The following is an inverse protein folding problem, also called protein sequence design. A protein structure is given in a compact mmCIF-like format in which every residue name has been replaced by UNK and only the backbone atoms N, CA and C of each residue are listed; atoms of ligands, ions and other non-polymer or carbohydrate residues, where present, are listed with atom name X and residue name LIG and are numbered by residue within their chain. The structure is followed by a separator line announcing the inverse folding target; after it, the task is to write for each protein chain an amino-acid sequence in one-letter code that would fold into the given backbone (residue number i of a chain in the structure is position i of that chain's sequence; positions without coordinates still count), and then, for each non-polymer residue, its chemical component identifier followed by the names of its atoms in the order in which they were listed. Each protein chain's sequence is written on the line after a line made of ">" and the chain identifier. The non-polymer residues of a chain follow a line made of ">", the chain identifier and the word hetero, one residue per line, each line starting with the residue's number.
data_IF_113528735495
#
_entry.id   IF_113528735495
#
_cell.length_a   1.000
_cell.length_b   1.000
_cell.length_c   1.000
_cell.angle_alpha   90.00
_cell.angle_beta   90.00
_cell.angle_gamma   90.00
#
_symmetry.space_group_name_H-M   'P 1'
#
loop_
_entity.id
_entity.type
_entity.pdbx_description
1 polymer ?
#
# COMPACT_ATOMS: atom_id res chain seq x y z
N UNK A 1 -7.46 10.88 -2.37
CA UNK A 1 -6.39 11.06 -3.28
C UNK A 1 -6.38 10.83 -4.89
N UNK A 2 -7.91 10.88 -5.33
CA UNK A 2 -8.59 10.31 -6.58
C UNK A 2 -8.59 11.91 -7.43
N UNK A 3 -8.48 12.81 -6.67
CA UNK A 3 -8.25 14.30 -7.34
C UNK A 3 -7.43 14.80 -8.27
N UNK A 4 -7.72 15.20 -9.25
CA UNK A 4 -6.99 15.41 -10.46
C UNK A 4 -5.32 16.17 -9.86
N UNK A 5 -5.19 16.79 -8.58
CA UNK A 5 -4.21 17.71 -7.94
C UNK A 5 -4.42 17.11 -6.50
N UNK A 6 -3.70 15.79 -6.55
CA UNK A 6 -4.04 15.47 -4.73
C UNK A 6 -3.24 15.81 -3.99
N UNK A 7 -4.03 15.91 -2.57
CA UNK A 7 -2.74 16.85 -1.65
C UNK A 7 -1.68 15.90 -1.16
N UNK A 8 -1.06 15.67 -1.86
CA UNK A 8 -0.07 14.59 -1.54
C UNK A 8 1.08 14.86 -0.17
N UNK A 9 1.52 16.02 0.05
CA UNK A 9 1.84 16.68 1.42
C UNK A 9 1.69 16.28 1.98
N UNK A 10 0.33 16.96 2.75
CA UNK A 10 -1.14 16.83 3.21
C UNK A 10 -1.24 15.52 4.12
N UNK A 11 -1.21 14.98 2.89
CA UNK A 11 -1.29 12.82 2.95
C UNK A 11 -0.15 12.40 3.95
N UNK A 12 0.95 13.06 3.57
CA UNK A 12 2.17 12.58 4.28
C UNK A 12 2.09 12.73 5.55
N UNK A 13 1.97 14.58 5.85
CA UNK A 13 1.93 15.11 6.74
C UNK A 13 1.03 14.33 7.78
N UNK A 14 0.08 13.98 7.35
CA UNK A 14 -1.91 12.91 8.19
C UNK A 14 -0.35 12.04 8.80
N UNK A 15 -0.19 11.29 8.17
CA UNK A 15 0.57 9.91 7.85
C UNK A 15 1.42 9.83 9.14
N UNK A 16 2.28 10.84 9.24
CA UNK A 16 3.67 11.16 10.38
C UNK A 16 2.82 11.87 11.49
N UNK A 17 1.32 12.54 11.62
CA UNK A 17 0.76 12.91 13.14
C UNK A 17 -0.03 11.75 13.35
N UNK A 18 -0.48 10.92 12.80
CA UNK A 18 -1.51 9.87 13.01
C UNK A 18 -0.37 8.61 13.37
N UNK A 19 0.85 8.76 13.69
CA UNK A 19 2.20 7.80 13.51
C UNK A 19 2.05 7.46 15.01
N UNK A 20 2.26 6.28 15.65
CA UNK A 20 3.10 6.48 16.80
C UNK A 20 4.67 5.54 16.54
N UNK A 21 5.07 5.50 18.13
CA UNK A 21 6.26 4.62 17.48
C UNK A 21 6.21 2.97 16.85
N UNK A 22 4.78 2.67 17.41
CA UNK A 22 4.98 1.31 16.77
C UNK A 22 4.01 0.91 15.69
N UNK A 23 3.45 2.26 14.97
CA UNK A 23 2.41 1.73 13.95
C UNK A 23 2.91 0.96 12.56
N UNK A 24 2.13 0.39 12.15
CA UNK A 24 2.74 -0.35 11.02
C UNK A 24 2.40 0.43 9.53
N UNK A 25 2.82 0.54 8.60
CA UNK A 25 1.87 1.23 7.53
C UNK A 25 1.02 0.71 6.79
N UNK A 26 0.99 -0.65 6.71
CA UNK A 26 -0.45 -1.06 6.08
C UNK A 26 -1.72 -0.51 6.89
N UNK A 27 -1.89 -0.86 8.05
CA UNK A 27 -2.63 -0.04 9.04
C UNK A 27 -3.00 0.91 8.86
N UNK A 28 -1.80 1.71 8.95
CA UNK A 28 -2.34 3.31 8.51
C UNK A 28 -2.70 3.84 7.42
N UNK A 29 -2.27 2.87 6.47
CA UNK A 29 -2.89 3.64 4.82
C UNK A 29 -4.33 3.54 4.36
N UNK A 30 -4.76 2.59 5.67
CA UNK A 30 -6.43 2.31 5.59
C UNK A 30 -6.95 3.69 6.91
N UNK A 31 -6.39 4.40 7.43
CA UNK A 31 -7.14 5.12 8.34
C UNK A 31 -7.25 5.97 7.29
N UNK A 32 -8.90 6.50 7.36
CA UNK A 32 -9.71 7.13 5.93
C UNK A 32 -8.95 8.57 6.62
N UNK A 33 -8.53 8.76 7.42
CA UNK A 33 -8.26 10.32 8.01
C UNK A 33 -6.66 10.33 7.69
N UNK A 34 -6.33 9.79 7.30
CA UNK A 34 -4.88 9.58 7.02
C UNK A 34 -4.89 10.04 5.15
N UNK A 35 -5.59 8.79 4.86
CA UNK A 35 -5.85 9.05 3.24
C UNK A 35 -7.23 8.25 2.87
N UNK A 36 -8.22 9.37 2.69
CA UNK A 36 -9.66 8.66 2.16
C UNK A 36 -8.96 8.20 0.56
N UNK A 37 -9.99 6.92 0.36
CA UNK A 37 -10.15 6.40 -1.05
C UNK A 37 -9.38 4.95 -0.94
N UNK A 38 -8.32 5.01 -0.11
CA UNK A 38 -7.44 3.74 0.16
C UNK A 38 -8.25 2.41 0.60
N UNK A 39 -8.47 1.74 0.00
CA UNK A 39 -9.50 -0.06 0.51
C UNK A 39 -8.49 -0.61 1.20
N UNK A 40 -8.40 -2.40 1.51
CA UNK A 40 -7.78 -2.74 1.58
C UNK A 40 -7.26 -3.66 0.53
N UNK A 41 -7.59 -3.44 -0.67
CA UNK A 41 -7.25 -4.11 -1.88
C UNK A 41 -5.80 -2.90 -2.12
N UNK A 42 -5.77 -2.14 -1.93
CA UNK A 42 -5.33 -0.89 -2.75
C UNK A 42 -3.92 -0.73 -1.57
N UNK A 43 -4.35 -0.80 -0.32
CA UNK A 43 -3.34 -0.92 0.28
C UNK A 43 -2.29 -2.02 0.53
N UNK A 44 -2.60 -3.28 -0.02
CA UNK A 44 -1.67 -4.58 -0.18
C UNK A 44 -0.95 -4.08 -1.40
N UNK A 45 -2.14 -3.58 -2.64
CA UNK A 45 -1.06 -3.54 -4.43
C UNK A 45 0.05 -1.89 -3.75
N UNK A 46 0.14 -1.43 -3.12
CA UNK A 46 0.73 0.14 -2.96
C UNK A 46 1.95 -0.38 -2.18
N UNK A 47 1.77 -1.12 -1.61
CA UNK A 47 3.08 -1.39 -0.91
C UNK A 47 3.73 -2.32 -1.65
N UNK A 48 3.10 -3.39 -2.79
CA UNK A 48 3.87 -4.30 -3.41
C UNK A 48 4.74 -3.01 -4.60
N UNK A 49 3.54 -2.44 -5.09
CA UNK A 49 4.31 -1.34 -6.32
C UNK A 49 5.61 -0.54 -5.68
N UNK A 50 5.75 -0.01 -4.19
CA UNK A 50 6.47 0.79 -3.46
C UNK A 50 7.84 -0.19 -3.03
N UNK A 51 7.46 -1.41 -3.32
CA UNK A 51 8.59 -2.85 -2.56
C UNK A 51 9.01 -2.39 -0.92
N UNK A 52 8.09 -1.80 -0.15
CA UNK A 52 7.55 -1.60 1.16
C UNK A 52 7.21 -2.82 2.12
N UNK A 53 7.82 -3.47 2.64
CA UNK A 53 6.51 -4.76 3.77
C UNK A 53 5.44 -3.79 4.38
N UNK A 54 4.66 -4.22 4.67
CA UNK A 54 3.33 -4.25 4.84
C UNK A 54 3.50 -4.01 7.05
N UNK A 55 4.33 -4.71 7.45
CA UNK A 55 4.49 -4.48 8.52
C UNK A 55 6.16 -3.75 9.41
N UNK A 56 6.57 -2.87 8.07
CA UNK A 56 7.50 -1.57 8.25
C UNK A 56 6.64 -0.65 9.43
N UNK A 57 7.34 -0.26 10.08
CA UNK A 57 6.73 0.54 11.46
C UNK A 57 7.19 1.83 10.48
N UNK A 58 5.86 2.62 10.49
CA UNK A 58 6.00 4.19 9.74
C UNK A 58 7.23 4.88 10.34
N UNK A 59 7.93 4.96 11.55
CA UNK A 59 9.23 5.62 12.26
C UNK A 59 10.34 5.02 11.28
N UNK A 60 10.36 4.13 10.83
CA UNK A 60 11.32 3.40 9.78
C UNK A 60 11.56 3.56 8.58
N UNK A 61 10.58 4.45 8.03
CA UNK A 61 10.37 4.66 6.66
C UNK A 61 10.33 6.25 6.29
N UNK A 62 11.40 6.80 5.87
CA UNK A 62 11.99 7.96 5.65
C UNK A 62 10.93 8.50 4.91
N UNK A 63 11.03 10.18 4.38
CA UNK A 63 9.97 11.09 4.16
C UNK A 63 9.67 10.62 2.61
N UNK A 64 10.69 10.50 1.84
CA UNK A 64 10.96 10.39 0.35
C UNK A 64 9.78 8.69 0.10
N UNK A 65 10.48 7.96 1.35
CA UNK A 65 9.28 6.55 0.81
C UNK A 65 8.57 7.06 1.49
N UNK A 66 7.62 7.28 2.18
CA UNK A 66 6.16 8.00 2.41
C UNK A 66 5.57 8.86 1.55
N UNK A 67 6.26 9.74 1.06
CA UNK A 67 5.79 10.26 -0.58
C UNK A 67 5.76 9.35 -1.71
N UNK A 68 6.57 8.93 -1.72
CA UNK A 68 6.17 7.53 -2.87
C UNK A 68 5.28 6.86 -2.68
N UNK A 69 4.75 6.17 -1.28
CA UNK A 69 3.78 5.32 -1.23
C UNK A 69 2.81 6.26 -1.60
N UNK A 70 2.34 7.26 -1.11
CA UNK A 70 1.22 8.16 -1.94
C UNK A 70 1.03 9.04 -2.76
N UNK A 71 2.01 8.79 -3.75
CA UNK A 71 1.82 9.08 -4.55
C UNK A 71 1.41 8.00 -5.51
N UNK A 72 1.82 7.00 -5.19
CA UNK A 72 1.75 5.70 -6.20
C UNK A 72 -0.21 5.55 -5.59
N UNK A 73 -0.46 5.67 -4.58
CA UNK A 73 -1.55 5.16 -3.96
C UNK A 73 -2.73 6.41 -4.82
N UNK A 74 -2.08 7.33 -5.16
CA UNK A 74 -3.16 8.47 -5.96
C UNK A 74 -2.96 8.11 -6.94
N UNK A 75 -1.96 7.29 -8.13
CA UNK A 75 -1.85 7.26 -9.27
C UNK A 75 -2.94 5.77 -9.34
N UNK A 76 -2.97 5.06 -8.50
CA UNK A 76 -3.29 4.33 -8.71
C UNK A 76 -5.44 4.12 -8.43
N UNK A 77 -5.26 4.72 -7.96
CA UNK A 77 -6.93 5.23 -7.08
C UNK A 77 -7.48 6.09 -8.02
N UNK A 78 -6.58 7.09 -8.95
CA UNK A 78 -7.00 8.02 -9.97
C UNK A 78 -6.90 7.02 -11.71
N UNK A 79 -6.46 6.24 -11.56
CA UNK A 79 -6.65 5.57 -12.79
C UNK A 79 -7.44 4.51 -12.79
N UNK A 80 -8.36 3.65 -11.60
CA UNK A 80 -9.38 3.06 -11.40
C UNK A 80 -10.44 3.55 -11.34
N UNK A 81 -10.65 5.71 -11.26
CA UNK A 81 -11.71 5.82 -11.00
C UNK A 81 -12.02 6.55 -12.69
N UNK A 82 -10.81 6.71 -13.26
CA UNK A 82 -11.05 6.80 -14.81
C UNK A 82 -10.91 5.89 -16.30
N UNK A 83 -11.03 4.74 -15.08
CA UNK A 83 -11.26 3.33 -16.31
C UNK A 83 -12.45 2.79 -15.51
N UNK A 84 -13.59 3.13 -15.12
CA UNK A 84 -14.49 2.24 -13.93
C UNK A 84 -14.73 0.83 -14.64
N UNK A 85 -14.81 -0.51 -13.87
CA UNK A 85 -15.21 -1.84 -13.93
C UNK A 85 -14.27 -2.70 -12.79
N UNK A 86 -12.98 -3.45 -13.82
CA UNK A 86 -12.35 -4.25 -12.94
C UNK A 86 -11.15 -3.33 -12.57
N UNK A 87 -10.76 -3.26 -10.70
CA UNK A 87 -10.03 -3.14 -10.26
C UNK A 87 -8.50 -3.31 -10.64
N UNK A 88 -7.36 -2.56 -11.31
CA UNK A 88 -6.10 -2.71 -11.89
C UNK A 88 -5.79 -2.10 -11.18
N UNK A 89 -4.18 -2.56 -11.80
CA UNK A 89 -2.75 -1.72 -10.65
C UNK A 89 -2.01 -2.04 -11.58
N UNK A 90 -1.93 -2.63 -12.63
CA UNK A 90 -0.86 -3.22 -13.51
C UNK A 90 -1.45 -2.75 -15.00
N UNK A 91 -0.09 -2.43 -16.09
CA UNK A 91 -0.36 -2.38 -16.68
C UNK A 91 -1.23 -2.36 -18.15
N UNK A 92 -0.63 -4.10 -17.79
CA UNK A 92 -1.71 -5.04 -18.36
C UNK A 92 -3.54 -5.58 -18.18
N UNK A 93 -2.87 -4.89 -17.02
CA UNK A 93 -4.51 -5.17 -16.15
C UNK A 93 -4.16 -6.18 -14.81
N UNK A 94 -5.63 -6.03 -14.01
CA UNK A 94 -5.25 -7.11 -12.88
C UNK A 94 -4.40 -7.35 -11.91
N UNK A 95 -4.39 -7.00 -10.54
CA UNK A 95 -3.65 -6.93 -9.77
C UNK A 95 -2.54 -7.63 -9.37
N UNK A 96 -1.75 -7.27 -8.51
CA UNK A 96 -0.45 -7.66 -8.07
C UNK A 96 -0.31 -8.82 -7.46
N UNK A 97 -0.86 -8.34 -5.90
CA UNK A 97 -0.87 -9.15 -4.88
C UNK A 97 -2.20 -9.73 -4.30
N UNK A 98 -3.56 -8.79 -4.39
CA UNK A 98 -4.43 -8.89 -3.63
C UNK A 98 -5.10 -10.34 -4.22
N UNK A 99 -5.52 -10.71 -3.26
CA UNK A 99 -6.28 -12.62 -4.02
C UNK A 99 -5.28 -13.44 -4.07
N UNK A 100 -3.70 -13.77 -4.27
CA UNK A 100 -3.18 -14.05 -4.99
C UNK A 100 -2.23 -14.92 -4.12
N UNK A 101 -2.43 -15.37 -2.96
CA UNK A 101 -1.89 -16.04 -1.89
C UNK A 101 -1.11 -17.16 -2.94
N UNK A 102 -0.10 -17.42 -2.36
CA UNK A 102 0.65 -18.94 -3.27
C UNK A 102 1.23 -18.37 -4.52
N UNK A 103 0.41 -18.02 -5.41
CA UNK A 103 1.00 -17.78 -6.69
C UNK A 103 2.07 -16.91 -7.16
N UNK A 104 2.95 -17.47 -7.90
CA UNK A 104 3.88 -16.29 -8.48
C UNK A 104 3.70 -14.80 -7.86
N UNK A 105 4.67 -13.93 -7.35
CA UNK A 105 5.06 -12.51 -7.49
C UNK A 105 5.37 -12.28 -9.05
N UNK A 106 5.18 -10.83 -9.61
CA UNK A 106 5.17 -10.92 -10.84
C UNK A 106 6.29 -10.08 -11.42
N UNK A 107 7.29 -9.68 -10.52
CA UNK A 107 8.22 -9.45 -10.45
C UNK A 107 9.48 -10.67 -10.44
N UNK A 108 9.18 -11.64 -9.15
CA UNK A 108 10.25 -12.28 -8.46
C UNK A 108 9.87 -13.66 -8.89
N UNK A 109 8.86 -13.92 -8.66
CA UNK A 109 7.86 -15.37 -9.06
C UNK A 109 8.18 -16.08 -7.37
N UNK A 110 8.73 -15.20 -6.83
CA UNK A 110 8.49 -15.80 -5.31
C UNK A 110 6.53 -16.23 -5.17
N UNK A 111 6.24 -17.19 -4.25
CA UNK A 111 4.91 -17.60 -3.83
C UNK A 111 4.42 -15.91 -2.72
N UNK A 112 3.34 -15.46 -3.38
CA UNK A 112 3.03 -14.16 -2.72
C UNK A 112 2.11 -14.79 -1.20
N UNK A 113 2.52 -14.40 -0.24
CA UNK A 113 2.01 -14.63 1.33
C UNK A 113 1.01 -13.93 1.83
N UNK A 114 0.09 -14.20 2.75
CA UNK A 114 -1.27 -13.55 3.61
C UNK A 114 -0.98 -13.48 4.71
N UNK A 115 -1.91 -12.53 5.52
CA UNK A 115 -1.64 -12.44 6.58
C UNK A 115 -2.30 -11.87 7.51
N UNK A 116 -3.88 -11.66 8.44
CA UNK A 116 -4.44 -10.73 9.27
C UNK A 116 -3.91 -9.88 10.22
N UNK A 117 -4.33 -8.90 9.95
CA UNK A 117 -2.80 -7.34 10.33
C UNK A 117 -3.79 -6.42 10.79
N UNK A 118 -3.47 -5.52 11.70
CA UNK A 118 -4.53 -4.42 12.87
C UNK A 118 -4.91 -4.87 13.83
N UNK A 119 -5.63 -3.72 14.52
CA UNK A 119 -6.80 -4.43 15.46
C UNK A 119 -8.06 -4.66 15.11
N UNK A 120 -8.67 -3.93 13.89
CA UNK A 120 -9.44 -4.33 13.07
C UNK A 120 -9.26 -5.06 12.17
N UNK A 121 -8.58 -6.90 12.46
CA UNK A 121 -7.86 -7.57 11.34
C UNK A 121 -8.15 -7.60 9.94
N UNK A 122 -7.52 -7.01 9.40
CA UNK A 122 -7.84 -7.21 7.51
C UNK A 122 -6.61 -7.76 7.30
N UNK A 123 -7.18 -8.54 6.05
CA UNK A 123 -6.13 -9.38 5.42
C UNK A 123 -4.93 -8.40 4.47
N UNK A 124 -3.42 -9.00 4.74
CA UNK A 124 -2.72 -8.15 3.83
C UNK A 124 -1.71 -9.16 2.99
N UNK A 125 -1.82 -9.23 1.75
CA UNK A 125 -1.14 -9.32 0.73
C UNK A 125 0.53 -9.25 0.46
N UNK A 126 1.18 -9.77 0.10
CA UNK A 126 2.56 -9.87 0.05
C UNK A 126 3.54 -10.16 -0.55
N UNK A 127 4.73 -10.09 -1.32
CA UNK A 127 6.05 -10.81 -1.65
C UNK A 127 6.85 -10.28 -0.86
N UNK A 128 7.08 -11.61 0.30
CA UNK A 128 8.65 -11.51 0.85
C UNK A 128 9.64 -11.42 0.85
N UNK A 129 10.13 -11.56 -0.63
CA UNK A 129 11.25 -11.16 -1.81
C UNK A 129 11.33 -9.84 -2.00
N UNK A 130 10.12 -9.22 -2.67
CA UNK A 130 9.99 -7.88 -2.80
C UNK A 130 9.98 -6.75 -2.21
N UNK A 131 9.27 -7.32 -0.97
CA UNK A 131 9.11 -6.22 0.17
C UNK A 131 9.44 -7.09 1.44
N UNK A 132 10.88 -6.44 1.33
CA UNK A 132 11.32 -7.60 3.04
C UNK A 132 11.47 -6.63 4.16
N UNK A 133 11.30 -7.17 5.01
CA UNK A 133 10.99 -7.06 6.53
C UNK A 133 12.49 -5.67 6.52
N UNK A 134 12.45 -4.47 7.41
CA UNK A 134 13.37 -3.38 7.33
C UNK A 134 13.87 -3.87 8.17
N UNK A 135 15.20 -3.47 8.20
CA UNK A 135 16.36 -4.06 9.31
C UNK A 135 16.23 -2.91 10.45
N UNK A 136 15.90 -3.81 11.79
CA UNK A 136 15.77 -2.62 13.02
C UNK A 136 17.22 -1.99 12.77
#
# INVERSE_FOLDING_TARGET
>A
LCLQDPPIDEVVDRLAARADVDSEIAPLLLDQQVAAGIGNVFKSEVLWAGRVSPFAKVRDLDVETRRRLVTIAARQLRANVLSPGERSTLPGGGLAVYGRRGQPCRRCGTPIDQRLQGEDPRVTYWCPVCQPEVAA
#
